data_IF_643906187972
#
_entry.id   IF_643906187972
#
_cell.length_a   1.000
_cell.length_b   1.000
_cell.length_c   1.000
_cell.angle_alpha   90.00
_cell.angle_beta   90.00
_cell.angle_gamma   90.00
#
_symmetry.space_group_name_H-M   'P 1'
#
loop_
_entity.id
_entity.type
_entity.pdbx_description
1 polymer ?
#
# COMPACT_ATOMS: atom_id res chain seq x y z
N UNK A 1 -12.50 -29.94 -7.48
CA UNK A 1 -12.16 -29.64 -6.09
C UNK A 1 -13.61 -28.91 -5.46
N UNK A 2 -14.50 -30.15 -5.09
CA UNK A 2 -15.78 -29.82 -4.51
C UNK A 2 -16.16 -29.34 -3.08
N UNK A 3 -17.43 -28.94 -2.81
CA UNK A 3 -17.35 -28.01 -1.66
C UNK A 3 -17.68 -29.30 -0.32
N UNK A 4 -17.46 -30.43 -0.49
CA UNK A 4 -17.26 -31.42 0.81
C UNK A 4 -15.64 -31.55 0.77
N UNK A 5 -14.91 -31.53 -0.42
CA UNK A 5 -13.73 -31.59 -0.36
C UNK A 5 -12.80 -30.70 0.69
N UNK A 6 -13.49 -29.18 0.20
CA UNK A 6 -12.87 -28.39 0.74
C UNK A 6 -13.04 -27.87 2.06
N UNK A 7 -14.23 -28.42 2.87
CA UNK A 7 -14.55 -28.69 4.27
C UNK A 7 -13.64 -29.59 5.07
N UNK A 8 -13.54 -31.02 4.23
CA UNK A 8 -12.37 -31.66 5.24
C UNK A 8 -10.96 -31.07 4.91
N UNK A 9 -10.67 -30.30 4.39
CA UNK A 9 -9.06 -29.73 3.62
C UNK A 9 -9.57 -28.45 4.96
N UNK A 10 -10.55 -27.85 5.56
CA UNK A 10 -10.35 -26.65 5.92
C UNK A 10 -10.12 -25.22 5.58
N UNK A 11 -9.96 -25.01 3.83
CA UNK A 11 -10.31 -24.32 2.70
C UNK A 11 -11.25 -23.29 2.74
N UNK A 12 -10.72 -21.76 2.66
CA UNK A 12 -11.63 -20.89 2.48
C UNK A 12 -12.92 -20.95 1.08
N UNK A 13 -14.00 -20.72 1.12
CA UNK A 13 -14.81 -20.80 -0.05
C UNK A 13 -13.91 -20.12 -1.79
N UNK A 14 -13.19 -19.18 -1.35
CA UNK A 14 -13.20 -18.36 -2.63
C UNK A 14 -11.52 -18.61 -3.02
N UNK A 15 -10.71 -19.77 -2.33
CA UNK A 15 -9.09 -20.02 -2.57
C UNK A 15 -9.12 -20.59 -3.99
N UNK A 16 -10.39 -20.70 -4.77
CA UNK A 16 -10.05 -21.10 -5.85
C UNK A 16 -10.17 -19.92 -6.63
N UNK A 17 -11.20 -19.10 -6.60
CA UNK A 17 -10.58 -17.28 -7.43
C UNK A 17 -9.54 -16.80 -6.74
N UNK A 18 -9.06 -17.01 -5.67
CA UNK A 18 -7.62 -16.54 -5.23
C UNK A 18 -6.65 -16.77 -5.85
N UNK A 19 -6.47 -18.63 -6.38
CA UNK A 19 -5.40 -19.22 -6.92
C UNK A 19 -5.79 -18.43 -8.72
N UNK A 20 -7.01 -18.83 -9.15
CA UNK A 20 -6.66 -18.44 -10.45
C UNK A 20 -6.31 -16.51 -10.94
N UNK A 21 -6.51 -15.60 -10.08
CA UNK A 21 -6.36 -14.27 -10.08
C UNK A 21 -4.92 -14.28 -10.24
N UNK A 22 -4.15 -15.00 -8.42
CA UNK A 22 -2.43 -15.03 -8.50
C UNK A 22 -1.97 -15.24 -9.79
N UNK A 23 -2.10 -16.76 -10.55
CA UNK A 23 -1.74 -17.66 -11.64
C UNK A 23 -2.37 -16.28 -12.81
N UNK A 24 -3.37 -15.78 -13.06
CA UNK A 24 -3.88 -15.04 -14.16
C UNK A 24 -2.75 -13.55 -14.15
N UNK A 25 -2.66 -12.95 -12.74
CA UNK A 25 -1.65 -11.81 -12.70
C UNK A 25 -0.06 -12.44 -12.63
N UNK A 26 0.52 -13.27 -12.18
CA UNK A 26 1.77 -13.96 -12.78
C UNK A 26 1.76 -14.36 -14.14
N UNK A 27 0.80 -14.83 -14.76
CA UNK A 27 1.07 -14.90 -16.36
C UNK A 27 1.18 -13.34 -17.07
N UNK A 28 0.32 -12.71 -16.98
CA UNK A 28 0.33 -11.39 -17.08
C UNK A 28 1.63 -10.65 -17.12
N UNK A 29 2.11 -10.39 -15.61
CA UNK A 29 3.44 -10.33 -15.14
C UNK A 29 4.85 -10.90 -15.80
N UNK A 30 4.44 -12.43 -16.79
CA UNK A 30 5.25 -13.27 -17.50
C UNK A 30 5.13 -12.47 -19.15
N UNK A 31 3.92 -11.99 -19.42
CA UNK A 31 3.74 -11.44 -20.78
C UNK A 31 4.65 -10.22 -20.99
N UNK A 32 4.15 -9.49 -19.72
CA UNK A 32 4.83 -7.97 -19.43
C UNK A 32 6.59 -8.17 -19.51
N UNK A 33 6.93 -8.70 -19.02
CA UNK A 33 8.28 -9.12 -18.88
C UNK A 33 9.15 -9.74 -19.96
N UNK A 34 8.33 -10.49 -21.11
CA UNK A 34 8.91 -11.01 -22.11
C UNK A 34 8.75 -9.81 -23.00
N UNK A 35 7.79 -8.54 -23.31
CA UNK A 35 7.82 -7.49 -23.81
C UNK A 35 8.59 -7.22 -23.76
N UNK A 36 9.48 -6.65 -22.84
CA UNK A 36 10.76 -5.69 -21.86
C UNK A 36 11.62 -6.64 -22.56
N UNK A 37 12.14 -7.99 -22.54
CA UNK A 37 12.98 -8.36 -23.08
C UNK A 37 13.28 -7.86 -24.43
N UNK A 38 12.57 -8.05 -25.55
CA UNK A 38 12.55 -7.85 -27.18
C UNK A 38 13.21 -6.29 -27.20
N UNK A 39 12.94 -5.13 -26.65
CA UNK A 39 13.35 -3.94 -26.44
C UNK A 39 14.85 -3.40 -26.18
N UNK A 40 16.19 -4.03 -26.99
CA UNK A 40 17.12 -3.44 -26.18
C UNK A 40 17.81 -3.37 -27.57
N UNK A 41 17.04 -2.46 -28.33
CA UNK A 41 18.28 -2.10 -29.55
C UNK A 41 17.61 -0.40 -29.71
N UNK A 42 18.86 0.35 -29.24
CA UNK A 42 18.46 1.96 -29.57
C UNK A 42 18.76 2.18 -30.82
N UNK A 43 17.73 3.05 -31.43
CA UNK A 43 17.47 3.63 -33.11
C UNK A 43 17.22 4.92 -32.75
N UNK A 44 18.04 6.20 -33.20
CA UNK A 44 17.70 7.61 -33.05
C UNK A 44 16.93 7.81 -34.57
N UNK A 45 16.59 8.91 -34.11
CA UNK A 45 14.72 9.33 -34.93
C UNK A 45 15.41 9.62 -36.46
N UNK A 46 14.58 9.76 -37.37
CA UNK A 46 14.02 10.13 -38.59
C UNK A 46 12.68 10.47 -38.97
N UNK A 47 12.65 11.90 -39.31
CA UNK A 47 11.25 12.69 -40.17
C UNK A 47 11.50 12.39 -41.64
N UNK A 48 10.01 13.13 -42.27
CA UNK A 48 8.94 12.95 -41.98
C UNK A 48 8.41 11.79 -42.79
N UNK A 49 7.57 11.90 -44.04
CA UNK A 49 7.05 13.54 -44.48
C UNK A 49 5.61 13.50 -44.76
N UNK A 50 4.82 14.29 -45.81
CA UNK A 50 3.55 14.79 -45.74
C UNK A 50 2.55 14.02 -46.41
N UNK A 51 0.75 13.67 -45.58
CA UNK A 51 0.01 13.31 -45.97
C UNK A 51 -1.65 14.09 -46.73
N UNK A 52 -2.73 14.81 -47.08
CA UNK A 52 -3.26 15.40 -46.93
C UNK A 52 -4.85 15.24 -46.27
N UNK A 53 -5.44 15.94 -45.62
CA UNK A 53 -6.54 16.12 -45.26
C UNK A 53 -7.72 16.06 -46.25
N UNK A 54 -9.08 15.78 -45.89
CA UNK A 54 -9.90 16.30 -44.80
C UNK A 54 -11.11 15.65 -44.09
N UNK A 55 -11.50 16.40 -43.13
CA UNK A 55 -13.04 16.07 -42.42
C UNK A 55 -13.77 14.26 -41.56
N UNK A 56 -14.38 14.14 -40.89
CA UNK A 56 -15.00 15.58 -40.06
C UNK A 56 -15.04 16.07 -38.85
N UNK A 57 -15.92 16.70 -38.34
CA UNK A 57 -16.03 16.81 -37.06
C UNK A 57 -16.21 15.96 -35.70
N UNK A 58 -16.10 15.68 -34.23
CA UNK A 58 -16.98 17.20 -33.07
C UNK A 58 -16.05 16.99 -31.96
N UNK A 59 -16.09 18.28 -31.59
CA UNK A 59 -15.97 18.33 -29.94
C UNK A 59 -14.79 17.88 -28.84
N UNK A 60 -14.53 19.60 -28.91
CA UNK A 60 -13.70 19.64 -27.80
C UNK A 60 -14.66 19.21 -26.50
N UNK A 61 -13.76 18.93 -25.57
CA UNK A 61 -13.11 19.74 -24.61
C UNK A 61 -12.05 18.85 -23.53
N UNK A 62 -11.00 20.19 -22.71
CA UNK A 62 -9.56 19.89 -22.10
C UNK A 62 -10.01 18.71 -20.79
N UNK A 63 -8.99 17.87 -20.60
CA UNK A 63 -8.75 17.78 -19.09
C UNK A 63 -7.37 18.85 -18.27
N UNK A 64 -8.23 19.17 -17.76
CA UNK A 64 -7.22 19.78 -16.47
C UNK A 64 -5.83 19.32 -16.33
N UNK A 65 -4.25 20.15 -16.57
CA UNK A 65 -3.24 19.98 -16.11
C UNK A 65 -2.82 19.74 -14.47
N UNK A 66 -2.30 18.47 -14.39
CA UNK A 66 -1.97 18.31 -13.23
C UNK A 66 -0.50 19.12 -12.50
N UNK A 67 -0.38 19.75 -11.51
CA UNK A 67 0.94 20.44 -11.04
C UNK A 67 1.77 19.16 -10.89
N UNK A 68 3.08 19.13 -11.83
CA UNK A 68 4.27 18.13 -11.70
C UNK A 68 5.17 18.19 -10.53
N UNK A 69 5.27 16.79 -10.26
CA UNK A 69 5.72 16.65 -9.13
C UNK A 69 7.58 17.04 -9.28
N UNK A 70 8.03 17.46 -8.09
CA UNK A 70 9.66 18.07 -8.80
C UNK A 70 10.20 16.51 -8.94
N UNK A 71 11.46 16.77 -9.82
CA UNK A 71 11.99 15.54 -10.23
C UNK A 71 13.27 15.03 -9.01
N UNK A 72 13.40 13.41 -8.87
CA UNK A 72 14.07 13.32 -7.92
C UNK A 72 15.88 13.47 -8.03
N UNK A 73 16.63 13.64 -7.23
CA UNK A 73 18.07 14.28 -7.15
C UNK A 73 19.37 13.08 -7.53
N UNK A 74 19.72 13.52 -8.80
CA UNK A 74 20.67 12.41 -9.12
C UNK A 74 21.63 11.75 -7.86
N UNK A 75 22.32 10.47 -8.54
CA UNK A 75 23.16 9.72 -7.36
C UNK A 75 24.62 10.54 -7.49
N UNK A 76 24.65 10.92 -5.85
CA UNK A 76 26.29 11.58 -5.44
C UNK A 76 27.11 10.38 -5.88
N UNK A 77 27.78 11.37 -6.97
CA UNK A 77 29.21 10.15 -7.03
C UNK A 77 29.96 10.47 -6.00
N UNK A 78 30.37 9.60 -4.72
CA UNK A 78 31.34 9.68 -4.10
C UNK A 78 33.11 9.60 -4.70
N UNK A 79 33.40 10.91 -4.67
CA UNK A 79 34.82 10.73 -4.83
C UNK A 79 35.85 10.25 -3.25
N UNK A 80 36.61 9.76 -3.41
CA UNK A 80 37.76 8.98 -3.03
C UNK A 80 39.06 10.44 -2.32
N UNK A 81 39.14 10.58 -1.60
CA UNK A 81 40.27 12.10 -0.76
C UNK A 81 40.99 10.71 -0.48
N UNK A 82 41.99 10.24 -1.49
CA UNK A 82 43.28 9.95 -1.70
C UNK A 82 44.29 10.91 -0.58
N UNK A 83 44.45 10.54 0.38
CA UNK A 83 45.42 11.31 1.51
C UNK A 83 46.74 10.30 1.82
N UNK A 84 47.89 10.43 1.69
CA UNK A 84 49.34 9.78 1.69
C UNK A 84 49.52 10.77 3.11
N UNK A 85 50.24 10.41 3.97
CA UNK A 85 51.43 10.84 3.92
C UNK A 85 52.68 9.73 4.01
N UNK A 86 54.11 10.16 3.42
CA UNK A 86 55.22 9.41 3.39
C UNK A 86 56.12 10.33 4.58
N UNK A 87 56.95 9.99 4.96
CA UNK A 87 58.42 10.58 5.73
C UNK A 87 57.96 10.94 7.38
N UNK A 88 58.80 10.30 7.98
CA UNK A 88 59.13 10.37 9.11
C UNK A 88 60.07 9.05 9.62
N UNK A 89 60.93 8.61 8.84
CA UNK A 89 62.35 8.03 10.10
C UNK A 89 63.20 8.56 10.69
N UNK A 90 62.96 8.36 12.11
CA UNK A 90 64.14 8.53 12.65
C UNK A 90 63.85 7.46 14.12
N UNK A 91 65.23 6.60 14.10
CA UNK A 91 65.19 5.43 14.95
C UNK A 91 65.40 6.00 16.32
N UNK A 92 64.34 4.72 16.91
CA UNK A 92 65.47 5.23 18.47
C UNK A 92 65.27 3.68 18.61
N UNK A 93 66.49 2.98 18.68
CA UNK A 93 66.68 1.78 19.48
C UNK A 93 67.12 1.96 20.80
N UNK A 94 66.54 1.15 21.50
CA UNK A 94 66.86 1.07 22.73
C UNK A 94 66.64 -0.66 23.44
N UNK A 95 67.66 -1.17 24.11
CA UNK A 95 67.53 -2.42 24.49
C UNK A 95 66.53 -2.90 25.34
N UNK A 96 66.48 -4.58 25.48
CA UNK A 96 65.46 -5.22 26.12
C UNK A 96 65.40 -4.89 27.71
N UNK A 97 64.39 -4.85 28.00
CA UNK A 97 64.33 -5.38 29.46
C UNK A 97 63.20 -6.30 30.25
N UNK A 98 63.06 -7.69 30.08
CA UNK A 98 62.99 -8.35 31.02
C UNK A 98 61.28 -8.54 31.21
N UNK A 99 60.49 -9.60 31.48
CA UNK A 99 59.82 -10.67 31.75
C UNK A 99 58.37 -9.79 31.86
N UNK A 100 57.39 -9.69 31.05
CA UNK A 100 55.82 -10.04 31.74
C UNK A 100 55.35 -11.28 30.60
N UNK A 101 54.57 -12.33 30.93
CA UNK A 101 53.98 -13.06 29.96
C UNK A 101 52.21 -12.86 30.26
N UNK A 102 51.81 -11.47 30.53
CA UNK A 102 50.47 -11.07 31.39
C UNK A 102 49.61 -10.02 29.98
N UNK A 103 50.13 -9.63 29.33
CA UNK A 103 49.32 -8.94 28.04
C UNK A 103 48.33 -9.33 27.77
N UNK A 104 48.13 -10.90 27.11
CA UNK A 104 47.59 -10.79 26.06
C UNK A 104 45.68 -11.51 26.59
N UNK A 105 45.87 -11.85 27.69
CA UNK A 105 44.84 -12.25 28.92
C UNK A 105 44.15 -10.83 29.36
N UNK A 106 44.68 -9.72 29.51
CA UNK A 106 43.86 -8.56 30.24
C UNK A 106 43.56 -8.13 28.47
N UNK A 107 44.24 -8.22 27.42
CA UNK A 107 43.85 -8.15 26.40
C UNK A 107 42.61 -9.08 26.12
N UNK A 108 42.50 -10.04 25.92
CA UNK A 108 41.29 -11.09 25.75
C UNK A 108 40.37 -10.90 26.72
N UNK A 109 40.44 -10.50 27.93
CA UNK A 109 39.38 -10.50 28.66
C UNK A 109 39.00 -9.17 28.58
N UNK A 110 39.55 -7.97 28.01
CA UNK A 110 38.54 -6.32 27.85
C UNK A 110 38.04 -6.72 27.04
N UNK A 111 38.59 -7.31 25.37
CA UNK A 111 37.87 -7.50 24.48
C UNK A 111 36.30 -8.26 24.77
N UNK A 112 36.19 -9.84 25.61
CA UNK A 112 35.20 -10.46 26.03
C UNK A 112 34.32 -9.97 26.35
N UNK A 113 34.97 -8.48 27.36
CA UNK A 113 33.63 -7.71 28.34
C UNK A 113 33.16 -6.43 27.19
N UNK A 114 33.87 -5.95 26.28
CA UNK A 114 33.14 -5.53 25.32
C UNK A 114 32.18 -6.14 23.92
N UNK A 115 32.88 -7.37 24.11
CA UNK A 115 31.50 -7.97 23.31
C UNK A 115 30.21 -7.73 23.92
N UNK A 116 30.12 -8.51 25.48
CA UNK A 116 29.63 -8.58 26.36
C UNK A 116 28.40 -7.10 26.22
N UNK A 117 28.96 -5.99 26.46
CA UNK A 117 28.65 -4.40 26.28
C UNK A 117 28.23 -4.21 24.58
N UNK A 118 28.73 -4.59 23.66
CA UNK A 118 28.06 -4.54 22.40
C UNK A 118 26.66 -5.54 22.31
N UNK A 119 26.62 -6.85 22.43
CA UNK A 119 25.37 -7.54 22.78
C UNK A 119 24.27 -6.99 23.69
N UNK A 120 24.64 -6.49 24.78
CA UNK A 120 23.72 -5.27 25.13
C UNK A 120 23.07 -4.48 25.08
N UNK A 121 24.08 -3.40 24.35
CA UNK A 121 23.66 -2.36 22.72
C UNK A 121 22.62 -3.01 21.74
N UNK A 122 23.15 -3.88 21.69
CA UNK A 122 22.15 -4.82 20.00
C UNK A 122 20.86 -4.98 20.54
N UNK A 123 20.94 -5.66 21.69
CA UNK A 123 19.49 -5.82 22.12
C UNK A 123 18.31 -4.79 23.05
N UNK A 124 19.63 -4.09 23.24
CA UNK A 124 18.74 -2.66 23.69
C UNK A 124 17.87 -2.21 22.47
N UNK A 125 18.93 -2.39 21.39
CA UNK A 125 18.54 -1.52 19.76
C UNK A 125 16.98 -2.61 19.16
N UNK A 126 17.05 -3.41 19.02
CA UNK A 126 16.47 -5.33 18.96
C UNK A 126 15.14 -4.76 19.42
N UNK A 127 15.21 -4.48 20.93
CA UNK A 127 13.68 -4.02 21.75
C UNK A 127 12.90 -3.50 21.47
N UNK A 128 13.90 -2.12 21.08
CA UNK A 128 13.15 -0.82 20.70
C UNK A 128 12.72 -0.90 19.51
N UNK A 129 13.49 -1.72 18.50
CA UNK A 129 12.78 -1.96 17.07
C UNK A 129 11.39 -2.74 17.14
N UNK A 130 11.55 -3.87 17.80
CA UNK A 130 10.34 -4.99 18.05
C UNK A 130 8.70 -3.87 18.73
N UNK A 131 9.40 -3.31 19.84
CA UNK A 131 8.01 -2.51 20.55
C UNK A 131 7.18 -1.66 19.29
N UNK A 132 8.20 -0.50 18.80
CA UNK A 132 8.02 0.12 17.97
C UNK A 132 7.27 -0.40 16.77
N UNK A 133 7.50 -1.74 16.15
CA UNK A 133 6.98 -2.45 15.20
C UNK A 133 5.52 -3.04 15.73
N UNK A 134 5.33 -3.19 17.01
CA UNK A 134 4.27 -3.84 17.76
C UNK A 134 2.96 -2.48 17.68
N UNK A 135 3.58 -1.00 18.26
CA UNK A 135 3.00 -0.22 17.97
C UNK A 135 2.04 0.11 16.61
N UNK A 136 3.35 0.32 16.03
CA UNK A 136 2.28 0.41 14.19
C UNK A 136 2.01 -0.38 13.77
N UNK A 137 1.80 -1.72 14.16
CA UNK A 137 0.69 -2.80 13.92
C UNK A 137 -0.52 -2.53 14.85
N UNK A 138 -0.30 -2.46 16.16
CA UNK A 138 -1.64 -1.72 16.81
C UNK A 138 -2.76 -0.21 16.33
N UNK A 139 -1.28 0.49 15.72
CA UNK A 139 -2.13 1.36 14.83
C UNK A 139 -3.02 0.97 13.89
N UNK A 140 -2.30 0.80 13.06
CA UNK A 140 -3.10 0.18 11.70
C UNK A 140 -3.90 -0.87 11.65
N UNK A 141 -4.06 -1.98 12.70
CA UNK A 141 -5.11 -2.53 13.42
C UNK A 141 -6.62 -2.14 13.62
N UNK A 142 -6.38 -0.85 14.38
CA UNK A 142 -7.09 -0.08 14.96
C UNK A 142 -7.88 1.19 14.13
N UNK A 143 -6.79 1.49 12.95
CA UNK A 143 -7.09 2.25 11.99
C UNK A 143 -8.11 1.61 11.18
N UNK A 144 -7.68 0.90 10.65
CA UNK A 144 -8.26 -0.72 9.79
C UNK A 144 -9.81 -0.95 10.78
N UNK A 145 -10.03 -1.43 11.88
CA UNK A 145 -11.61 -1.77 12.13
C UNK A 145 -12.17 -0.09 12.29
N UNK A 146 -11.86 1.07 12.53
CA UNK A 146 -12.44 2.20 12.39
C UNK A 146 -12.96 2.34 11.00
N UNK A 147 -12.25 2.09 10.31
CA UNK A 147 -12.62 2.03 8.87
C UNK A 147 -14.08 1.36 8.22
N UNK A 148 -14.02 -0.17 8.88
CA UNK A 148 -14.52 -1.02 8.74
C UNK A 148 -16.25 -0.71 9.52
N UNK A 149 -16.25 -0.44 10.97
CA UNK A 149 -16.93 0.42 11.47
C UNK A 149 -17.42 1.61 10.92
N UNK A 150 -17.17 2.68 10.21
CA UNK A 150 -17.49 3.93 9.36
C UNK A 150 -17.70 3.40 8.25
N UNK A 151 -17.66 2.26 7.47
CA UNK A 151 -18.37 2.05 6.27
C UNK A 151 -19.77 0.96 6.69
N UNK A 152 -19.36 0.16 7.67
CA UNK A 152 -20.92 -0.32 7.89
C UNK A 152 -21.76 0.79 8.66
N UNK A 153 -21.85 1.70 9.18
CA UNK A 153 -22.73 2.52 9.74
C UNK A 153 -23.30 3.32 8.56
N UNK A 154 -22.19 3.86 8.03
CA UNK A 154 -22.72 4.48 6.02
C UNK A 154 -23.67 3.35 5.48
N UNK A 155 -23.30 2.37 5.64
CA UNK A 155 -24.04 1.14 4.85
C UNK A 155 -25.79 1.25 5.29
N UNK A 156 -25.10 0.99 6.95
CA UNK A 156 -26.92 0.94 7.53
C UNK A 156 -27.36 2.20 7.38
N UNK A 157 -27.17 3.43 7.36
CA UNK A 157 -27.45 4.52 7.24
C UNK A 157 -28.30 4.87 6.01
N UNK A 158 -27.53 4.27 5.05
CA UNK A 158 -28.45 4.19 3.56
C UNK A 158 -29.69 2.98 3.50
N UNK A 159 -29.41 2.15 4.06
CA UNK A 159 -30.76 1.13 3.98
C UNK A 159 -31.76 2.11 4.88
N UNK A 160 -31.71 2.35 6.06
CA UNK A 160 -32.63 2.67 6.82
C UNK A 160 -33.25 4.03 6.39
N UNK A 161 -32.30 5.20 5.88
CA UNK A 161 -32.81 6.46 4.91
C UNK A 161 -34.00 5.28 3.45
N UNK A 162 -33.64 4.39 3.00
CA UNK A 162 -34.26 3.63 2.01
C UNK A 162 -35.72 3.18 2.81
N UNK A 163 -35.58 2.55 3.72
CA UNK A 163 -37.08 2.02 4.40
C UNK A 163 -37.93 3.10 4.84
N UNK A 164 -37.14 4.56 5.37
CA UNK A 164 -37.87 5.46 5.87
C UNK A 164 -38.60 6.17 4.39
N UNK A 165 -37.97 6.54 3.18
CA UNK A 165 -38.35 6.52 2.07
C UNK A 165 -39.90 5.88 1.57
N UNK A 166 -39.56 4.54 1.84
CA UNK A 166 -40.14 3.20 1.58
C UNK A 166 -41.64 3.48 2.64
N UNK A 167 -41.42 3.78 3.13
CA UNK A 167 -42.39 3.88 4.95
C UNK A 167 -43.32 4.95 4.43
N UNK A 168 -42.71 5.86 3.93
CA UNK A 168 -43.34 7.38 3.48
C UNK A 168 -44.25 7.15 2.32
N UNK A 169 -43.23 6.60 1.31
CA UNK A 169 -44.39 5.95 0.14
C UNK A 169 -45.70 5.22 0.49
N UNK A 170 -45.89 4.45 1.16
CA UNK A 170 -46.70 3.54 1.59
C UNK A 170 -47.98 4.46 2.29
N UNK A 171 -47.33 5.43 3.10
CA UNK A 171 -48.12 6.42 4.01
C UNK A 171 -48.80 7.44 2.77
N UNK A 172 -48.28 7.48 2.09
CA UNK A 172 -48.73 8.75 0.86
C UNK A 172 -49.77 7.60 0.33
N UNK A 173 -49.56 6.74 0.08
CA UNK A 173 -50.79 5.26 -0.77
C UNK A 173 -51.51 5.73 0.05
N UNK A 174 -51.64 5.39 1.23
CA UNK A 174 -52.97 4.97 2.28
C UNK A 174 -53.49 6.76 1.80
N UNK A 175 -53.08 7.81 2.33
CA UNK A 175 -53.67 8.89 2.27
C UNK A 175 -54.35 9.68 0.47
N UNK A 176 -53.66 8.85 0.02
CA UNK A 176 -54.29 8.95 -1.34
C UNK A 176 -55.60 8.11 -1.61
N UNK A 177 -55.89 6.66 -0.77
CA UNK A 177 -56.50 5.63 -1.24
C UNK A 177 -57.31 6.24 -0.36
N UNK A 178 -57.56 6.84 1.22
CA UNK A 178 -58.11 7.60 1.79
C UNK A 178 -59.06 8.67 1.44
N UNK A 179 -58.70 9.79 0.68
CA UNK A 179 -58.78 10.79 0.03
C UNK A 179 -59.57 10.47 -1.46
N UNK A 180 -59.56 9.47 -2.06
CA UNK A 180 -60.50 8.83 -3.08
C UNK A 180 -61.47 8.34 -2.49
N UNK A 181 -61.34 7.84 -1.51
CA UNK A 181 -62.40 7.02 -0.80
C UNK A 181 -63.27 7.89 -0.32
N UNK A 182 -62.87 9.18 0.09
CA UNK A 182 -63.34 10.31 0.42
C UNK A 182 -64.53 10.71 -0.48
N UNK A 183 -63.56 11.09 -1.71
CA UNK A 183 -64.49 11.88 -2.63
C UNK A 183 -65.05 10.76 -3.31
N UNK A 184 -64.89 9.76 -2.90
CA UNK A 184 -66.29 9.16 -4.11
C UNK A 184 -67.17 8.90 -3.28
N UNK A 185 -67.03 8.50 -1.76
CA UNK A 185 -68.41 8.78 -0.52
C UNK A 185 -69.37 10.21 -0.52
N UNK A 186 -68.76 11.50 -0.93
CA UNK A 186 -68.83 12.50 -0.79
C UNK A 186 -69.92 12.68 -2.17
N UNK A 187 -69.69 12.48 -2.85
CA UNK A 187 -69.97 12.52 -4.63
C UNK A 187 -71.21 11.68 -4.60
N UNK A 188 -71.19 10.47 -3.43
CA UNK A 188 -72.70 9.52 -3.38
C UNK A 188 -73.22 9.89 -2.36
N UNK A 189 -72.95 10.40 -1.48
CA UNK A 189 -73.92 11.48 -0.72
C UNK A 189 -74.62 12.62 -1.61
N UNK A 190 -74.00 13.38 -2.49
CA UNK A 190 -74.42 14.45 -3.46
C UNK A 190 -75.53 14.09 -4.13
N UNK A 191 -75.36 12.94 -4.95
CA UNK A 191 -75.97 11.76 -5.46
C UNK A 191 -77.50 10.99 -4.84
N UNK A 192 -77.73 11.35 -3.66
CA UNK A 192 -78.85 10.70 -2.83
C UNK A 192 -79.59 11.78 -2.42
N UNK A 193 -79.22 12.62 -2.61
CA UNK A 193 -80.09 14.35 -1.93
C UNK A 193 -81.31 14.69 -3.14
#
# INVERSE_FOLDING_TARGET
>A
MEKHERKERNLPSNLVQEVFEALTDVLSRRNANKASVSNAITLTPRPPPLTVVPAAAHESLQPIATPAAPPPPPPLQQQEPHRQPSISELSSSSEGTEASEHEDSDAKRRKVRNLGASVVRGASVLARALLACEDRRSKRHRELLDLEERRLRAEEDRTEMNRQGMAGLITAVDNLAGAVHALVSDRRNELSR
#
